data_IF_984493723543
#
_entry.id   IF_984493723543
#
_cell.length_a   1.000
_cell.length_b   1.000
_cell.length_c   1.000
_cell.angle_alpha   90.00
_cell.angle_beta   90.00
_cell.angle_gamma   90.00
#
_symmetry.space_group_name_H-M   'P 1'
#
loop_
_entity.id
_entity.type
_entity.pdbx_description
1 polymer ?
#
# COMPACT_ATOMS: atom_id res chain seq x y z
N UNK A 1 7.72 -1.73 16.61
CA UNK A 1 7.88 -1.60 15.02
C UNK A 1 9.18 -1.01 14.76
N UNK A 2 10.26 -2.09 14.20
CA UNK A 2 11.21 -1.41 13.35
C UNK A 2 11.03 -0.95 11.89
N UNK A 3 10.20 0.16 11.69
CA UNK A 3 10.46 1.26 10.19
C UNK A 3 11.44 0.96 9.18
N UNK A 4 11.98 -0.12 8.20
CA UNK A 4 13.20 -0.22 7.91
C UNK A 4 13.15 1.22 7.68
N UNK A 5 14.08 1.89 7.41
CA UNK A 5 15.24 3.26 6.53
C UNK A 5 14.48 3.69 5.51
N UNK A 6 14.46 2.60 4.88
CA UNK A 6 14.61 2.16 3.39
C UNK A 6 12.87 2.58 2.94
N UNK A 7 12.25 2.51 3.91
CA UNK A 7 10.67 2.76 3.05
C UNK A 7 10.33 4.03 2.91
N UNK A 8 10.95 4.85 4.00
CA UNK A 8 10.57 6.32 3.86
C UNK A 8 11.47 6.79 2.31
N UNK A 9 12.45 6.33 1.99
CA UNK A 9 13.04 6.88 0.38
C UNK A 9 11.99 6.36 -0.88
N UNK A 10 11.14 5.51 -0.70
CA UNK A 10 10.34 5.03 -1.74
C UNK A 10 8.78 6.51 -2.21
N UNK A 11 8.55 6.88 -1.09
CA UNK A 11 7.74 8.61 -1.70
C UNK A 11 8.87 9.55 -2.26
N UNK A 12 9.23 9.62 -1.69
CA UNK A 12 10.95 10.68 -2.53
C UNK A 12 10.99 10.44 -3.87
N UNK A 13 11.63 9.47 -4.08
CA UNK A 13 11.40 8.43 -5.51
C UNK A 13 10.21 8.83 -6.58
N UNK A 14 8.95 8.41 -5.94
CA UNK A 14 8.03 8.49 -6.20
C UNK A 14 7.60 10.03 -7.07
N UNK A 15 8.01 11.15 -6.16
CA UNK A 15 8.15 12.17 -6.72
C UNK A 15 8.85 13.10 -7.46
N UNK A 16 9.73 12.23 -7.36
CA UNK A 16 11.24 12.75 -8.51
C UNK A 16 11.19 12.11 -9.96
N UNK A 17 10.64 10.89 -9.93
CA UNK A 17 10.00 10.30 -10.91
C UNK A 17 8.99 11.23 -11.81
N UNK A 18 8.20 11.37 -11.05
CA UNK A 18 6.75 12.17 -11.71
C UNK A 18 6.91 13.06 -11.94
N UNK A 19 7.55 13.93 -11.05
CA UNK A 19 7.71 15.06 -11.28
C UNK A 19 9.25 15.35 -12.63
N UNK A 20 9.93 14.94 -12.64
CA UNK A 20 10.80 14.41 -14.03
C UNK A 20 9.97 13.92 -15.53
N UNK A 21 9.20 13.33 -14.81
CA UNK A 21 8.34 13.45 -16.12
C UNK A 21 7.40 13.65 -16.87
N UNK A 22 6.96 14.73 -15.82
CA UNK A 22 5.44 15.70 -15.90
C UNK A 22 5.92 17.11 -16.57
N UNK A 23 7.42 16.98 -16.19
CA UNK A 23 8.40 18.26 -16.83
C UNK A 23 8.91 17.35 -18.26
N UNK A 24 9.07 16.76 -18.44
CA UNK A 24 9.93 15.86 -19.59
C UNK A 24 8.90 16.57 -21.24
N UNK A 25 6.99 16.16 -20.26
CA UNK A 25 6.15 16.54 -21.37
C UNK A 25 5.86 17.97 -21.02
N UNK A 26 6.29 19.07 -20.52
CA UNK A 26 5.86 20.08 -20.71
C UNK A 26 4.60 20.78 -19.97
N UNK A 27 4.01 19.19 -19.43
CA UNK A 27 2.61 19.60 -18.68
C UNK A 27 2.49 19.45 -17.13
N UNK A 28 3.56 20.28 -16.74
CA UNK A 28 3.65 20.41 -15.27
C UNK A 28 2.62 21.69 -14.50
N UNK A 29 1.94 20.76 -14.35
CA UNK A 29 0.60 21.76 -13.03
C UNK A 29 0.83 20.94 -12.01
N UNK A 30 0.37 21.34 -11.11
CA UNK A 30 0.05 21.00 -9.41
C UNK A 30 -0.92 19.93 -9.57
N UNK A 31 -2.10 19.96 -10.10
CA UNK A 31 -2.78 19.06 -10.33
C UNK A 31 -2.48 17.53 -10.98
N UNK A 32 -1.91 17.83 -12.25
CA UNK A 32 -0.98 16.63 -13.11
C UNK A 32 0.20 15.82 -12.21
N UNK A 33 0.84 16.55 -11.43
CA UNK A 33 1.55 16.02 -10.01
C UNK A 33 0.79 15.35 -8.83
N UNK A 34 -0.42 16.58 -8.25
CA UNK A 34 -1.05 15.26 -7.90
C UNK A 34 -1.99 14.02 -7.82
N UNK A 35 -2.13 14.04 -8.95
CA UNK A 35 -3.09 12.84 -9.97
C UNK A 35 -1.49 11.85 -10.44
N UNK A 36 -0.89 11.82 -10.39
CA UNK A 36 0.62 10.76 -10.82
C UNK A 36 0.60 10.27 -9.03
N UNK A 37 1.06 11.18 -8.38
CA UNK A 37 1.01 10.48 -7.06
C UNK A 37 0.04 9.62 -6.68
N UNK A 38 -1.51 10.28 -6.73
CA UNK A 38 -2.56 9.20 -6.08
C UNK A 38 -2.46 8.17 -6.65
N UNK A 39 -2.19 7.90 -8.24
CA UNK A 39 -2.12 6.65 -8.76
C UNK A 39 -0.95 5.85 -8.24
N UNK A 40 0.02 6.40 -8.05
CA UNK A 40 1.35 5.54 -6.75
C UNK A 40 1.04 4.98 -5.26
N UNK A 41 0.14 6.30 -4.85
CA UNK A 41 -0.36 5.30 -3.72
C UNK A 41 -1.81 4.66 -3.68
N UNK A 42 -2.27 4.78 -4.59
CA UNK A 42 -3.53 3.63 -5.09
C UNK A 42 -2.63 1.63 -5.25
N UNK A 43 -1.85 2.04 -5.80
CA UNK A 43 -0.84 0.74 -6.22
C UNK A 43 -0.44 0.05 -4.46
N UNK A 44 0.34 1.12 -4.18
CA UNK A 44 0.74 0.85 -2.67
C UNK A 44 -0.14 0.62 -1.58
N UNK A 45 -1.54 0.80 -1.55
CA UNK A 45 -2.60 0.82 -0.83
C UNK A 45 -3.19 -0.83 -1.30
N UNK A 46 -3.64 -0.88 -2.18
CA UNK A 46 -4.45 -2.24 -2.72
C UNK A 46 -3.24 -3.04 -2.30
N UNK A 47 -2.12 -3.15 -2.69
CA UNK A 47 -1.03 -4.19 -1.86
C UNK A 47 -1.15 -4.08 -0.28
N UNK A 48 -1.15 -2.77 -0.11
CA UNK A 48 -0.55 -3.11 1.66
C UNK A 48 -2.08 -3.51 2.49
N UNK A 49 -3.11 -2.92 1.82
CA UNK A 49 -4.58 -3.29 2.08
C UNK A 49 -5.17 -5.04 2.03
N UNK A 50 -4.25 -5.27 1.17
CA UNK A 50 -4.69 -7.25 0.67
C UNK A 50 -3.55 -7.54 1.80
N UNK A 51 -2.55 -6.99 2.15
CA UNK A 51 -1.70 -7.89 2.72
C UNK A 51 -2.06 -7.44 4.58
N UNK A 52 -2.80 -6.49 4.52
CA UNK A 52 -2.90 -6.18 5.86
C UNK A 52 -4.21 -7.08 6.13
N UNK A 53 -5.33 -7.17 5.04
CA UNK A 53 -6.08 -8.32 5.56
C UNK A 53 -5.74 -9.62 6.18
N UNK A 54 -4.63 -9.80 4.78
CA UNK A 54 -4.00 -11.32 5.53
C UNK A 54 -3.09 -11.01 6.63
N UNK A 55 -2.74 -10.45 7.01
CA UNK A 55 -2.28 -10.15 8.06
C UNK A 55 -3.18 -10.43 9.48
N UNK A 56 -4.38 -9.78 9.35
CA UNK A 56 -5.33 -9.32 10.13
C UNK A 56 -6.11 -11.25 10.97
N UNK A 57 -5.58 -11.90 10.75
CA UNK A 57 -6.08 -13.46 11.17
C UNK A 57 -7.56 -13.65 10.07
N UNK A 58 -7.92 -13.07 9.78
CA UNK A 58 -9.14 -12.88 8.48
C UNK A 58 -9.21 -14.51 7.98
N UNK A 59 -8.04 -14.54 7.48
CA UNK A 59 -8.43 -16.05 6.67
C UNK A 59 -7.45 -17.02 7.34
N UNK A 60 -6.98 -16.71 8.26
CA UNK A 60 -6.64 -18.10 9.10
C UNK A 60 -8.32 -18.68 9.88
N UNK A 61 -8.96 -17.63 10.36
CA UNK A 61 -10.48 -17.96 10.64
C UNK A 61 -11.18 -18.28 9.48
N UNK A 62 -11.29 -18.03 8.32
CA UNK A 62 -11.99 -18.46 7.25
C UNK A 62 -11.82 -20.00 6.95
N UNK A 63 -10.30 -20.36 7.34
CA UNK A 63 -9.50 -21.47 6.98
C UNK A 63 -10.27 -22.66 8.31
N UNK A 64 -10.11 -22.10 9.49
CA UNK A 64 -10.84 -22.89 10.06
C UNK A 64 -12.38 -23.34 10.03
N UNK A 65 -12.88 -22.28 9.90
CA UNK A 65 -14.13 -22.13 9.89
C UNK A 65 -14.32 -23.44 8.90
N UNK A 66 -13.96 -23.04 7.50
CA UNK A 66 -14.13 -24.24 6.68
C UNK A 66 -14.17 -25.45 6.91
N UNK A 67 -13.32 -25.86 7.71
CA UNK A 67 -12.67 -27.17 7.63
C UNK A 67 -13.45 -27.58 8.83
N UNK A 68 -13.73 -26.90 10.02
CA UNK A 68 -15.04 -27.41 10.94
C UNK A 68 -15.90 -27.78 10.36
N UNK A 69 -16.43 -26.86 9.00
CA UNK A 69 -17.89 -27.28 8.28
C UNK A 69 -17.55 -28.52 7.56
N UNK A 70 -16.03 -29.21 6.59
CA UNK A 70 -16.28 -29.78 5.94
C UNK A 70 -15.02 -31.12 6.54
N UNK A 71 -15.16 -31.16 7.85
CA UNK A 71 -14.45 -32.61 8.81
C UNK A 71 -13.41 -33.48 7.91
N UNK A 72 -12.75 -32.38 7.29
CA UNK A 72 -11.29 -32.69 6.86
C UNK A 72 -9.96 -32.62 8.28
N UNK A 73 -9.23 -33.40 8.00
CA UNK A 73 -7.91 -34.08 8.80
C UNK A 73 -7.24 -32.59 8.72
N UNK A 74 -6.18 -32.88 10.70
CA UNK A 74 -5.61 -31.96 10.62
C UNK A 74 -4.17 -32.17 10.27
N UNK A 75 -3.82 -31.55 9.23
CA UNK A 75 -2.78 -30.98 8.20
C UNK A 75 -2.01 -29.42 8.68
N UNK A 76 -0.88 -29.34 9.52
CA UNK A 76 -0.71 -28.19 9.79
C UNK A 76 -0.60 -27.23 8.88
N UNK A 77 -1.22 -25.93 9.28
CA UNK A 77 -1.62 -24.82 8.26
C UNK A 77 -0.73 -23.85 8.23
N UNK A 78 0.01 -23.36 6.70
CA UNK A 78 0.90 -21.92 6.88
C UNK A 78 -0.32 -21.49 7.32
N UNK A 79 0.27 -20.04 8.10
CA UNK A 79 -0.39 -19.02 8.80
C UNK A 79 -0.55 -18.20 7.64
N UNK A 80 -1.77 -17.81 6.87
CA UNK A 80 -1.25 -16.36 5.76
C UNK A 80 -1.47 -15.11 6.88
N UNK A 81 -1.47 -15.31 8.35
CA UNK A 81 -1.42 -13.96 9.25
C UNK A 81 0.51 -14.18 9.34
N UNK A 82 0.95 -14.56 8.99
CA UNK A 82 2.36 -14.91 9.42
C UNK A 82 2.88 -14.10 7.35
N UNK A 83 2.23 -14.31 6.88
CA UNK A 83 2.89 -13.46 5.55
C UNK A 83 2.74 -12.31 5.36
N UNK A 84 1.84 -11.56 5.26
CA UNK A 84 1.12 -10.81 5.94
C UNK A 84 1.55 -9.55 6.63
N UNK A 85 1.46 -10.01 8.20
CA UNK A 85 2.28 -9.28 9.36
C UNK A 85 3.85 -8.83 8.89
N UNK A 86 4.81 -9.34 8.13
CA UNK A 86 5.77 -9.09 7.78
C UNK A 86 5.96 -7.85 7.15
N UNK A 87 5.47 -7.69 5.93
CA UNK A 87 5.46 -6.98 5.06
C UNK A 87 4.26 -5.85 4.67
N UNK A 88 3.13 -6.06 5.18
CA UNK A 88 1.95 -4.74 5.35
C UNK A 88 2.19 -3.77 5.32
N UNK A 89 2.96 -3.33 6.46
CA UNK A 89 3.41 -1.96 6.85
C UNK A 89 4.53 -1.50 5.96
N UNK A 90 5.26 -2.52 5.14
CA UNK A 90 6.17 -2.05 4.09
C UNK A 90 5.25 -1.46 2.98
N UNK A 91 4.52 -1.49 2.90
CA UNK A 91 3.20 -0.85 1.62
C UNK A 91 2.78 -0.15 2.02
N UNK A 92 1.90 -0.04 2.92
CA UNK A 92 1.25 1.30 3.45
C UNK A 92 1.51 1.95 3.66
N UNK A 93 2.59 2.08 4.76
CA UNK A 93 3.15 3.32 5.12
C UNK A 93 4.08 4.13 3.82
N UNK A 94 4.07 3.84 2.54
CA UNK A 94 4.36 4.75 1.09
C UNK A 94 3.14 5.18 0.80
N UNK A 95 2.06 4.30 0.76
CA UNK A 95 0.96 4.45 0.15
C UNK A 95 0.56 5.59 1.09
N UNK A 96 0.16 5.54 2.10
CA UNK A 96 -0.76 6.15 3.10
C UNK A 96 -0.07 7.61 3.18
N UNK A 97 1.59 7.97 3.16
CA UNK A 97 2.00 8.99 2.67
C UNK A 97 2.09 9.57 1.77
N UNK A 98 2.18 8.89 0.45
CA UNK A 98 1.71 9.23 -0.90
C UNK A 98 -0.04 10.35 -1.39
N UNK A 99 -1.02 9.37 -0.88
CA UNK A 99 -1.96 9.86 -0.45
C UNK A 99 -2.08 11.26 0.60
N UNK A 100 -1.83 11.14 1.55
CA UNK A 100 -1.35 12.63 2.09
C UNK A 100 -0.78 13.54 1.22
N UNK A 101 0.10 13.37 0.72
CA UNK A 101 0.92 14.38 -0.47
C UNK A 101 0.08 14.70 -1.53
N UNK A 102 -0.19 13.63 -2.04
CA UNK A 102 -1.50 14.32 -3.00
C UNK A 102 -2.35 14.93 -2.90
N UNK A 103 -3.33 14.35 -1.97
CA UNK A 103 -4.26 15.14 -1.57
C UNK A 103 -4.13 16.92 -1.05
N UNK A 104 -2.70 16.80 -0.50
CA UNK A 104 -1.95 18.37 -0.42
C UNK A 104 -2.51 19.11 -1.51
N UNK A 105 -1.76 18.52 -2.83
CA UNK A 105 -1.34 19.11 -3.86
C UNK A 105 -2.57 19.35 -4.48
N UNK A 106 -3.62 18.54 -4.89
CA UNK A 106 -5.06 19.04 -5.16
C UNK A 106 -5.71 20.20 -4.04
N UNK A 107 -5.39 20.23 -2.84
CA UNK A 107 -6.04 21.18 -2.32
C UNK A 107 -5.28 22.68 -2.66
N UNK A 108 -3.69 22.76 -2.56
CA UNK A 108 -3.19 23.68 -3.35
C UNK A 108 -3.70 23.86 -4.45
N UNK A 109 -3.70 23.24 -6.02
CA UNK A 109 -4.39 23.24 -7.01
C UNK A 109 -5.51 24.07 -6.95
N UNK A 110 -6.66 23.45 -6.30
CA UNK A 110 -7.97 23.76 -6.15
C UNK A 110 -8.41 25.53 -5.51
N UNK A 111 -7.33 25.81 -4.61
CA UNK A 111 -7.68 26.93 -4.46
C UNK A 111 -6.70 28.23 -4.88
#
# INVERSE_FOLDING_TARGET
MKIKKSSGLIPLLCLAISGGWLAIKNEFSIAALSDALFLWALFFLIIGGFLWVFASGFFDHFQYSMKKAFSKNKTDYLKLSQVGKQSYAFWLWPGVFLLFLSLLFLMIATS
#
